data_IF_989407042702
#
_entry.id   IF_989407042702
#
_cell.length_a   1.000
_cell.length_b   1.000
_cell.length_c   1.000
_cell.angle_alpha   90.00
_cell.angle_beta   90.00
_cell.angle_gamma   90.00
#
_symmetry.space_group_name_H-M   'P 1'
#
loop_
_entity.id
_entity.type
_entity.pdbx_description
1 polymer ?
#
# COMPACT_ATOMS: atom_id res chain seq x y z
N UNK A 1 17.29 -34.19 12.22
CA UNK A 1 16.74 -34.36 11.09
C UNK A 1 15.06 -33.82 11.73
N UNK A 2 13.85 -34.53 12.56
CA UNK A 2 12.57 -34.22 12.78
C UNK A 2 12.23 -32.68 13.14
N UNK A 3 13.09 -32.03 13.61
CA UNK A 3 13.06 -30.74 14.17
C UNK A 3 12.91 -30.02 13.21
N UNK A 4 13.68 -30.39 11.36
CA UNK A 4 13.63 -29.60 10.36
C UNK A 4 12.19 -30.07 9.97
N UNK A 5 11.89 -31.62 9.98
CA UNK A 5 11.01 -31.63 9.33
C UNK A 5 9.02 -30.70 10.12
N UNK A 6 9.19 -30.71 11.28
CA UNK A 6 8.56 -30.04 12.21
C UNK A 6 8.34 -28.71 11.47
N UNK A 7 9.76 -28.14 11.03
CA UNK A 7 9.69 -26.56 10.93
C UNK A 7 8.78 -26.22 9.31
N UNK A 8 9.02 -27.60 8.65
CA UNK A 8 8.35 -27.23 7.19
C UNK A 8 6.93 -27.74 6.98
N UNK A 9 6.42 -28.36 8.36
CA UNK A 9 5.08 -29.16 8.13
C UNK A 9 4.26 -27.74 8.90
N UNK A 10 4.87 -27.16 9.66
CA UNK A 10 4.48 -25.56 10.04
C UNK A 10 4.19 -24.30 8.82
N UNK A 11 4.35 -24.57 8.21
CA UNK A 11 5.13 -23.52 7.32
C UNK A 11 3.59 -23.04 6.29
N UNK A 12 2.73 -24.58 6.22
CA UNK A 12 1.72 -24.47 4.73
C UNK A 12 0.27 -24.61 5.60
N UNK A 13 0.34 -24.98 7.19
CA UNK A 13 -1.08 -24.28 8.30
C UNK A 13 -0.89 -23.95 9.38
N UNK A 14 0.12 -23.06 8.95
CA UNK A 14 -0.06 -22.41 10.60
C UNK A 14 -1.09 -21.23 9.83
N UNK A 15 -2.03 -21.12 10.83
CA UNK A 15 -3.30 -20.46 10.81
C UNK A 15 -2.69 -18.63 11.85
N UNK A 16 -2.34 -17.91 10.36
CA UNK A 16 -1.82 -16.83 10.78
C UNK A 16 -2.61 -15.63 11.29
N UNK A 17 -2.91 -15.72 12.89
CA UNK A 17 -3.60 -15.39 13.38
C UNK A 17 -3.84 -13.82 13.45
N UNK A 18 -2.90 -12.62 12.52
CA UNK A 18 -3.01 -11.16 12.97
C UNK A 18 -3.22 -10.96 11.71
N UNK A 19 -2.64 -11.51 10.64
CA UNK A 19 -2.25 -11.63 9.05
C UNK A 19 -3.66 -11.07 8.27
N UNK A 20 -5.47 -11.74 9.22
CA UNK A 20 -6.41 -11.30 8.46
C UNK A 20 -6.38 -9.78 8.75
N UNK A 21 -6.34 -9.95 10.33
CA UNK A 21 -6.68 -8.19 10.39
C UNK A 21 -5.87 -7.38 10.38
N UNK A 22 -4.45 -7.85 10.00
CA UNK A 22 -3.73 -6.30 8.99
C UNK A 22 -4.20 -6.19 7.81
N UNK A 23 -4.41 -7.06 6.96
CA UNK A 23 -5.18 -7.09 6.22
C UNK A 23 -6.58 -6.41 5.71
N UNK A 24 -7.76 -6.61 6.22
CA UNK A 24 -8.39 -5.77 6.88
C UNK A 24 -8.63 -4.70 6.94
N UNK A 25 -7.54 -3.95 7.97
CA UNK A 25 -7.04 -2.62 8.15
C UNK A 25 -6.37 -1.53 6.82
N UNK A 26 -5.45 -2.21 6.64
CA UNK A 26 -4.77 -2.39 5.15
C UNK A 26 -6.25 -1.97 3.96
N UNK A 27 -7.03 -2.88 3.76
CA UNK A 27 -7.80 -2.67 2.57
C UNK A 27 -8.60 -1.31 3.15
N UNK A 28 -9.59 -1.87 4.33
CA UNK A 28 -10.02 -0.25 4.54
C UNK A 28 -9.64 0.66 4.45
N UNK A 29 -8.01 0.91 4.97
CA UNK A 29 -7.54 2.07 4.98
C UNK A 29 -7.07 2.89 3.21
N UNK A 30 -7.02 1.87 2.52
CA UNK A 30 -6.51 1.95 0.27
C UNK A 30 -8.21 2.11 0.46
N UNK A 31 -9.00 1.80 0.75
CA UNK A 31 -10.90 2.21 0.52
C UNK A 31 -10.91 3.59 0.93
N UNK A 32 -10.91 3.88 1.97
CA UNK A 32 -11.19 4.95 2.57
C UNK A 32 -10.39 6.27 1.91
N UNK A 33 -9.13 5.90 1.76
CA UNK A 33 -8.02 6.57 1.10
C UNK A 33 -8.40 7.05 -0.40
N UNK A 34 -8.70 5.83 -1.00
CA UNK A 34 -9.38 6.21 -2.72
C UNK A 34 -10.63 6.71 -2.63
N UNK A 35 -12.23 6.84 -1.62
CA UNK A 35 -12.90 7.50 -1.32
C UNK A 35 -12.87 9.24 -1.40
N UNK A 36 -11.48 9.42 -0.85
CA UNK A 36 -11.62 10.84 -0.13
C UNK A 36 -10.48 11.98 -0.70
N UNK A 37 -9.87 10.68 -2.18
CA UNK A 37 -8.96 11.60 -2.94
C UNK A 37 -9.50 12.18 -3.70
N UNK A 38 -10.62 12.57 -4.54
CA UNK A 38 -11.11 13.58 -4.88
C UNK A 38 -11.21 14.96 -4.69
N UNK A 39 -10.89 14.93 -2.66
CA UNK A 39 -11.06 16.11 -1.93
C UNK A 39 -9.60 16.83 -2.02
N UNK A 40 -9.34 17.93 -2.27
CA UNK A 40 -8.64 18.75 -2.91
C UNK A 40 -8.18 19.59 -1.25
N UNK A 41 -7.40 19.38 -0.80
CA UNK A 41 -7.15 20.68 0.74
C UNK A 41 -5.95 21.40 -0.02
N UNK A 42 -6.20 23.04 -0.13
CA UNK A 42 -5.30 23.36 0.00
C UNK A 42 -4.55 23.75 1.13
N UNK A 43 -3.07 23.48 1.59
CA UNK A 43 -2.06 23.88 2.51
C UNK A 43 -1.16 24.76 1.91
N UNK A 44 -1.40 26.05 3.11
CA UNK A 44 -0.52 26.92 2.73
C UNK A 44 0.47 26.99 3.92
N UNK A 45 1.61 27.12 3.13
CA UNK A 45 3.09 26.57 3.91
C UNK A 45 3.43 28.33 4.53
N UNK A 46 3.08 27.95 6.26
CA UNK A 46 3.80 29.64 7.06
C UNK A 46 5.10 30.15 6.59
N UNK A 47 4.89 31.67 6.76
CA UNK A 47 5.81 32.39 5.68
C UNK A 47 6.32 32.37 4.53
N UNK A 48 5.32 32.38 3.58
CA UNK A 48 5.18 31.95 2.57
C UNK A 48 3.71 32.63 1.68
N UNK A 49 4.02 32.98 0.73
CA UNK A 49 3.07 33.09 0.01
C UNK A 49 2.29 31.51 -0.95
N UNK A 50 3.18 30.84 -0.56
CA UNK A 50 2.90 29.49 -1.73
C UNK A 50 1.84 28.29 -0.67
N UNK A 51 1.14 28.42 -1.92
CA UNK A 51 0.11 26.93 -1.99
C UNK A 51 0.07 25.61 -2.24
N UNK A 52 0.19 24.70 -1.62
CA UNK A 52 0.23 23.46 -2.38
C UNK A 52 -0.97 22.92 -2.18
N UNK A 53 -1.69 22.29 -2.93
CA UNK A 53 -2.24 21.34 -3.34
C UNK A 53 -2.48 20.33 -2.68
N UNK A 54 -3.13 19.47 -1.74
CA UNK A 54 -2.88 18.05 -1.40
C UNK A 54 -4.46 17.21 -1.37
N UNK A 55 -4.62 16.34 -1.63
CA UNK A 55 -5.41 15.24 -1.53
C UNK A 55 -5.77 15.07 -0.01
N UNK A 56 -7.18 14.21 0.82
CA UNK A 56 -7.60 14.07 1.88
C UNK A 56 -6.97 12.59 1.80
N UNK A 57 -6.94 11.61 0.86
CA UNK A 57 -5.84 10.54 0.47
C UNK A 57 -4.34 10.32 1.40
N UNK A 58 -3.76 11.90 1.14
CA UNK A 58 -2.58 12.08 1.54
C UNK A 58 -2.18 11.50 2.92
N UNK A 59 -2.74 12.21 3.53
CA UNK A 59 -2.96 11.93 5.22
C UNK A 59 -3.61 10.25 5.36
N UNK A 60 -4.04 9.84 4.74
CA UNK A 60 -4.38 8.10 5.44
C UNK A 60 -3.72 7.12 4.76
N UNK A 61 -3.04 6.86 3.67
CA UNK A 61 -2.07 6.73 2.92
C UNK A 61 -1.27 6.08 3.61
N UNK A 62 -0.20 6.69 4.44
CA UNK A 62 0.42 6.43 5.48
C UNK A 62 0.53 5.50 6.61
N UNK A 63 -0.60 5.29 7.05
CA UNK A 63 -0.89 4.30 7.49
C UNK A 63 -1.02 2.73 6.80
N UNK A 64 -1.71 2.76 5.64
CA UNK A 64 -1.77 1.77 4.82
C UNK A 64 -0.42 0.89 4.87
N UNK A 65 0.12 1.96 4.43
CA UNK A 65 2.03 2.02 3.35
C UNK A 65 2.49 1.21 5.26
N UNK A 66 2.27 1.38 6.10
CA UNK A 66 3.00 1.25 7.83
C UNK A 66 2.54 -0.77 7.98
N UNK A 67 1.48 -1.01 7.55
CA UNK A 67 0.95 -2.27 7.60
C UNK A 67 1.12 -3.11 6.81
N UNK A 68 1.72 -2.38 5.10
CA UNK A 68 2.24 -3.33 4.13
C UNK A 68 3.73 -3.06 4.30
N UNK A 69 4.56 -2.42 4.95
CA UNK A 69 5.79 -2.59 5.37
C UNK A 69 6.03 -3.78 6.72
N UNK A 70 5.28 -3.78 7.65
CA UNK A 70 4.75 -4.29 8.76
C UNK A 70 5.09 -6.39 7.79
N UNK A 71 3.95 -5.97 6.77
CA UNK A 71 3.27 -7.70 6.13
C UNK A 71 4.65 -8.08 5.43
N UNK A 72 5.53 -7.46 4.26
CA UNK A 72 6.60 -7.62 4.22
C UNK A 72 8.16 -8.13 4.88
N UNK A 73 7.74 -7.06 6.26
CA UNK A 73 8.87 -7.55 7.20
C UNK A 73 8.84 -9.05 7.91
N UNK A 74 7.39 -9.35 8.02
CA UNK A 74 6.97 -10.12 9.25
C UNK A 74 6.44 -11.85 8.22
N UNK A 75 5.83 -11.39 7.17
CA UNK A 75 4.90 -12.48 6.68
C UNK A 75 5.80 -12.80 5.16
N UNK A 76 7.02 -11.45 4.66
CA UNK A 76 7.72 -11.74 3.73
C UNK A 76 7.04 -11.26 2.45
N UNK A 77 7.76 -10.53 1.40
CA UNK A 77 6.88 -10.59 -0.44
C UNK A 77 6.02 -10.99 -0.49
N UNK A 78 5.65 -12.16 -0.67
CA UNK A 78 5.37 -12.98 -1.33
C UNK A 78 3.35 -13.43 -0.36
N UNK A 79 3.37 -12.72 1.14
CA UNK A 79 2.37 -12.63 1.50
C UNK A 79 1.65 -10.87 1.44
N UNK A 80 2.86 -9.90 1.58
CA UNK A 80 2.67 -8.79 1.15
C UNK A 80 1.93 -8.81 -0.38
N UNK A 81 2.95 -9.06 -1.14
CA UNK A 81 2.40 -9.14 -3.31
C UNK A 81 0.70 -9.86 -3.08
N UNK A 82 0.41 -10.75 -2.51
CA UNK A 82 -1.12 -11.69 -2.51
C UNK A 82 -2.03 -10.37 -1.63
N UNK A 83 -1.51 -9.48 -0.54
CA UNK A 83 -2.35 -8.43 0.13
C UNK A 83 -2.38 -7.58 -1.52
N UNK A 84 -1.53 -6.85 -1.21
CA UNK A 84 -1.29 -6.29 -2.59
C UNK A 84 -2.53 -6.32 -3.79
N UNK A 85 -2.57 -7.88 -4.62
CA UNK A 85 -3.22 -7.92 -5.87
C UNK A 85 -4.62 -8.10 -5.44
N UNK A 86 -5.39 -8.83 -3.57
CA UNK A 86 -6.19 -9.30 -4.36
C UNK A 86 -7.02 -7.26 -3.05
N UNK A 87 -6.62 -6.71 -3.07
CA UNK A 87 -7.07 -5.50 -2.47
C UNK A 87 -6.93 -4.19 -4.29
N UNK A 88 -5.91 -4.44 -5.11
CA UNK A 88 -6.49 -4.44 -5.88
C UNK A 88 -8.06 -4.73 -7.22
N UNK A 89 -8.41 -5.51 -6.90
CA UNK A 89 -9.34 -6.52 -7.29
C UNK A 89 -10.43 -5.89 -6.60
N UNK A 90 -10.08 -5.81 -4.73
CA UNK A 90 -11.34 -4.95 -3.84
C UNK A 90 -11.92 -3.54 -4.69
N UNK A 91 -10.72 -3.05 -4.79
CA UNK A 91 -10.77 -1.44 -5.37
C UNK A 91 -11.53 -1.28 -6.20
N UNK A 92 -11.30 -1.84 -7.09
CA UNK A 92 -11.21 -2.56 -8.97
C UNK A 92 -13.39 -2.59 -8.75
N UNK A 93 -13.81 -3.59 -7.58
CA UNK A 93 -15.20 -4.00 -7.38
C UNK A 93 -15.66 -2.94 -7.10
N UNK A 94 -15.08 -2.30 -6.00
CA UNK A 94 -15.78 -1.22 -5.19
C UNK A 94 -16.37 -0.04 -5.97
N UNK A 95 -14.94 0.09 -6.98
CA UNK A 95 -15.67 1.84 -7.85
C UNK A 95 -16.48 1.45 -9.25
N UNK A 96 -16.38 -0.19 -9.40
CA UNK A 96 -17.28 -0.44 -10.46
C UNK A 96 -18.72 -0.59 -9.93
N UNK A 97 -19.08 -1.25 -8.69
CA UNK A 97 -20.92 -1.10 -8.20
C UNK A 97 -20.68 0.71 -7.87
N UNK A 98 -19.73 1.67 -7.52
CA UNK A 98 -20.08 3.33 -7.34
C UNK A 98 -20.38 3.48 -8.16
N UNK A 99 -19.69 2.78 -9.54
CA UNK A 99 -19.97 3.72 -11.19
C UNK A 99 -21.25 3.27 -11.76
N UNK A 100 -21.51 2.06 -11.62
CA UNK A 100 -23.01 1.76 -11.48
C UNK A 100 -23.68 2.28 -11.14
N UNK A 101 -23.87 2.59 -9.40
CA UNK A 101 -24.97 3.15 -8.63
C UNK A 101 -25.25 4.85 -9.21
N UNK A 102 -24.09 5.40 -10.04
CA UNK A 102 -24.26 6.81 -10.94
C UNK A 102 -25.30 6.11 -11.98
N UNK A 103 -25.53 5.52 -12.70
CA UNK A 103 -26.12 5.17 -13.49
C UNK A 103 -27.75 5.05 -13.50
N UNK A 104 -28.31 4.54 -12.49
CA UNK A 104 -29.55 4.63 -12.24
C UNK A 104 -30.35 5.96 -12.32
N UNK A 105 -31.63 5.74 -12.90
CA UNK A 105 -32.42 7.06 -12.67
C UNK A 105 -33.07 7.66 -11.53
N UNK A 106 -32.74 9.06 -11.35
CA UNK A 106 -33.11 9.17 -10.22
C UNK A 106 -35.11 8.97 -9.71
N UNK A 107 -35.12 8.85 -7.98
CA UNK A 107 -36.53 8.42 -8.12
C UNK A 107 -37.75 10.00 -7.97
N UNK A 108 -38.15 9.41 -8.15
CA UNK A 108 -39.74 11.10 -8.35
C UNK A 108 -39.94 11.04 -6.61
N UNK A 109 -40.59 12.32 -7.20
CA UNK A 109 -41.19 12.92 -5.29
C UNK A 109 -40.41 12.79 -4.25
N UNK A 110 -38.59 12.91 -4.19
CA UNK A 110 -38.00 13.22 -3.40
C UNK A 110 -36.99 14.01 -3.49
N UNK A 111 -36.19 14.47 -2.12
CA UNK A 111 -34.72 15.59 -2.64
C UNK A 111 -33.99 15.35 -3.29
N UNK A 112 -33.56 15.34 -4.41
CA UNK A 112 -32.22 15.48 -5.37
C UNK A 112 -31.10 15.14 -4.42
N UNK A 113 -30.71 14.53 -4.73
CA UNK A 113 -28.91 14.57 -4.52
C UNK A 113 -28.12 14.27 -5.60
N UNK A 114 -28.87 13.96 -6.57
CA UNK A 114 -28.05 13.16 -7.80
C UNK A 114 -26.81 13.69 -8.46
N UNK A 115 -27.00 14.99 -8.91
CA UNK A 115 -26.09 16.16 -8.86
C UNK A 115 -25.10 16.13 -8.37
N UNK A 116 -24.77 16.23 -7.07
CA UNK A 116 -23.63 16.41 -5.88
C UNK A 116 -22.88 14.51 -5.67
N UNK A 117 -23.74 13.97 -6.22
CA UNK A 117 -24.02 12.32 -6.14
C UNK A 117 -22.87 12.35 -7.02
N UNK A 118 -22.90 12.23 -8.81
CA UNK A 118 -22.68 12.08 -9.61
C UNK A 118 -20.99 12.81 -9.84
N UNK A 119 -21.13 14.06 -9.26
CA UNK A 119 -20.25 14.69 -9.16
C UNK A 119 -18.79 14.38 -8.31
N UNK A 120 -18.74 13.70 -7.29
CA UNK A 120 -18.69 13.10 -6.42
C UNK A 120 -17.49 11.57 -7.10
N UNK A 121 -18.62 10.51 -7.00
CA UNK A 121 -18.17 9.44 -7.33
C UNK A 121 -17.73 9.42 -8.74
N UNK A 122 -18.41 9.83 -9.96
CA UNK A 122 -17.78 10.11 -11.42
C UNK A 122 -16.41 10.32 -11.56
N UNK A 123 -15.68 11.17 -10.76
CA UNK A 123 -13.91 11.28 -10.59
C UNK A 123 -13.53 10.35 -10.08
N UNK A 124 -13.91 8.83 -9.10
CA UNK A 124 -13.08 8.27 -8.61
C UNK A 124 -12.46 7.38 -9.58
N UNK A 125 -13.20 6.77 -10.79
CA UNK A 125 -12.69 5.93 -11.77
C UNK A 125 -11.32 5.99 -12.23
N UNK A 126 -11.18 7.56 -12.27
CA UNK A 126 -9.47 8.19 -12.32
C UNK A 126 -8.41 7.86 -11.29
N UNK A 127 -9.40 8.07 -10.19
CA UNK A 127 -8.31 8.17 -8.80
C UNK A 127 -8.00 6.47 -8.35
N UNK A 128 -9.07 5.50 -9.37
CA UNK A 128 -8.46 4.26 -9.16
C UNK A 128 -7.54 3.93 -9.78
N UNK A 129 -7.12 4.59 -11.43
CA UNK A 129 -6.20 4.27 -12.17
C UNK A 129 -4.93 4.26 -11.39
N UNK A 130 -4.56 5.54 -11.08
CA UNK A 130 -3.92 6.39 -10.31
C UNK A 130 -3.18 5.53 -9.08
N UNK A 131 -4.59 5.27 -7.89
CA UNK A 131 -3.71 4.32 -7.29
C UNK A 131 -3.58 2.94 -7.26
N UNK A 132 -4.00 2.42 -8.07
CA UNK A 132 -3.83 0.79 -9.32
C UNK A 132 -1.89 0.73 -10.20
N UNK A 133 -1.64 2.18 -10.71
CA UNK A 133 -0.57 2.75 -11.18
C UNK A 133 0.55 2.52 -9.88
N UNK A 134 -0.17 3.66 -8.54
CA UNK A 134 0.64 3.47 -7.89
C UNK A 134 1.30 2.60 -6.89
N UNK A 135 0.29 1.41 -6.59
CA UNK A 135 0.60 0.56 -6.10
C UNK A 135 1.44 -0.78 -6.55
N UNK A 136 1.18 -0.76 -7.94
CA UNK A 136 1.78 -1.67 -8.80
C UNK A 136 2.82 -1.47 -8.95
N UNK A 137 3.40 -0.02 -8.76
CA UNK A 137 4.60 0.41 -8.75
C UNK A 137 5.47 0.51 -7.44
N UNK A 138 5.01 1.76 -7.16
CA UNK A 138 6.02 2.26 -5.85
C UNK A 138 5.72 1.09 -4.70
N UNK A 139 4.64 1.06 -4.17
CA UNK A 139 4.61 -0.36 -3.05
C UNK A 139 5.22 -1.91 -3.63
N UNK A 140 5.18 -2.18 -4.93
CA UNK A 140 5.62 -3.75 -4.94
C UNK A 140 7.62 -3.19 -5.44
N UNK A 141 7.49 -2.11 -5.50
CA UNK A 141 9.23 -1.57 -5.52
C UNK A 141 9.83 -1.12 -4.03
N UNK A 142 8.94 -0.71 -2.85
CA UNK A 142 9.47 -0.80 -2.14
C UNK A 142 8.96 -2.03 -1.16
N UNK A 143 8.37 -3.32 -1.38
CA UNK A 143 8.32 -4.79 -1.26
C UNK A 143 9.61 -5.17 -1.60
N UNK A 144 9.98 -5.01 -2.23
CA UNK A 144 11.40 -5.55 -3.72
C UNK A 144 12.39 -5.18 -2.25
N UNK A 145 12.95 -3.76 -2.21
CA UNK A 145 13.68 -3.48 -1.58
C UNK A 145 13.70 -3.80 -0.34
N UNK A 146 13.08 -3.63 0.52
CA UNK A 146 12.81 -3.68 1.98
C UNK A 146 13.16 -5.30 2.00
N UNK A 147 12.32 -6.33 1.33
CA UNK A 147 12.52 -7.96 1.61
C UNK A 147 13.83 -8.45 1.24
N UNK A 148 14.85 -7.26 -0.06
CA UNK A 148 16.06 -7.73 -0.57
C UNK A 148 17.41 -7.38 0.23
N UNK A 149 17.04 -5.96 1.07
CA UNK A 149 17.44 -5.70 2.28
C UNK A 149 17.11 -6.50 3.16
N UNK A 150 16.66 -7.19 4.03
CA UNK A 150 16.65 -7.49 4.91
C UNK A 150 17.62 -9.47 4.57
N UNK A 151 17.46 -9.74 3.62
CA UNK A 151 18.48 -10.72 3.17
C UNK A 151 19.62 -10.51 3.17
N UNK A 152 20.39 -9.49 2.65
CA UNK A 152 21.55 -9.01 2.25
C UNK A 152 22.14 -8.32 3.88
N UNK A 153 21.37 -7.88 4.75
CA UNK A 153 21.62 -7.39 6.13
C UNK A 153 21.47 -8.48 7.22
N UNK A 154 20.81 -9.96 6.53
CA UNK A 154 20.87 -11.02 7.81
C UNK A 154 19.69 -10.43 8.59
N UNK A 155 18.34 -9.90 8.50
CA UNK A 155 17.30 -9.23 9.70
C UNK A 155 17.84 -8.01 10.31
N UNK A 156 19.47 -7.73 10.36
CA UNK A 156 19.12 -6.73 10.95
C UNK A 156 19.37 -5.16 10.50
N UNK A 157 19.28 -4.11 11.07
CA UNK A 157 18.80 -2.84 11.08
C UNK A 157 18.06 -2.65 10.33
N UNK A 158 16.57 -3.21 10.97
CA UNK A 158 15.31 -2.64 10.73
C UNK A 158 14.67 -1.67 10.10
N UNK A 159 15.45 -0.82 11.16
CA UNK A 159 15.11 0.74 11.08
C UNK A 159 15.33 1.74 9.47
N UNK A 160 16.90 1.10 9.15
CA UNK A 160 17.37 1.31 7.88
C UNK A 160 17.01 0.95 6.78
N UNK A 161 16.44 -0.38 6.85
CA UNK A 161 15.80 -0.68 5.94
C UNK A 161 14.61 -0.54 5.32
N UNK A 162 13.38 0.40 6.51
CA UNK A 162 11.87 0.31 6.30
C UNK A 162 12.11 2.36 5.66
N UNK A 163 13.29 3.05 5.94
CA UNK A 163 13.35 3.93 5.27
C UNK A 163 14.35 4.50 4.27
N UNK A 164 14.94 3.37 4.13
CA UNK A 164 15.67 2.75 2.99
C UNK A 164 14.60 2.64 1.73
N UNK A 165 14.06 1.50 1.76
CA UNK A 165 12.86 1.00 1.02
C UNK A 165 11.82 2.23 0.74
N UNK A 166 11.12 2.70 1.62
CA UNK A 166 10.61 3.70 1.70
C UNK A 166 10.93 5.42 0.50
N UNK A 167 12.19 5.63 1.03
CA UNK A 167 12.56 6.96 -0.24
C UNK A 167 12.77 5.95 -1.25
N UNK A 168 13.01 4.97 -1.79
CA UNK A 168 13.02 4.75 -3.43
C UNK A 168 11.39 4.24 -3.70
N UNK A 169 10.93 3.74 -3.01
CA UNK A 169 9.57 3.26 -3.36
C UNK A 169 8.54 4.08 -3.64
N UNK A 170 8.42 5.04 -2.30
CA UNK A 170 7.67 6.21 -2.35
C UNK A 170 7.64 7.45 -3.69
N UNK A 171 8.95 7.45 -3.97
CA UNK A 171 9.44 7.89 -5.06
C UNK A 171 8.70 7.91 -6.67
N UNK A 172 8.72 6.30 -6.71
CA UNK A 172 8.06 6.17 -7.53
C UNK A 172 6.73 6.34 -7.29
N UNK A 173 6.03 6.11 -5.97
CA UNK A 173 4.36 5.89 -6.08
C UNK A 173 4.21 7.26 -6.24
N UNK A 174 4.55 8.33 -5.86
CA UNK A 174 4.25 9.93 -6.14
C UNK A 174 4.30 9.94 -7.20
N UNK A 175 5.18 9.94 -8.18
CA UNK A 175 5.66 10.00 -9.59
C UNK A 175 4.17 9.08 -10.75
N UNK A 176 4.31 7.74 -10.16
CA UNK A 176 2.97 7.26 -10.77
C UNK A 176 1.65 7.71 -10.91
N UNK A 177 1.50 7.61 -9.11
CA UNK A 177 -0.11 7.79 -8.79
C UNK A 177 -0.55 9.24 -8.67
N UNK A 178 0.42 10.48 -8.51
CA UNK A 178 -0.44 11.59 -7.96
C UNK A 178 0.09 11.99 -9.47
N UNK A 179 0.79 12.18 -10.63
CA UNK A 179 0.25 12.43 -12.07
C UNK A 179 -0.74 11.60 -12.63
N UNK A 180 -1.27 10.26 -12.33
CA UNK A 180 -2.27 9.65 -12.96
C UNK A 180 -3.14 10.47 -12.84
N UNK A 181 -3.10 10.83 -11.39
CA UNK A 181 -4.51 11.27 -10.69
C UNK A 181 -5.05 12.72 -11.04
N UNK A 182 -3.67 13.51 -11.33
CA UNK A 182 -4.17 14.69 -11.41
C UNK A 182 -4.01 15.24 -12.72
N UNK A 183 -3.14 14.63 -14.22
CA UNK A 183 -3.18 14.33 -15.03
C UNK A 183 -4.28 15.30 -15.80
N UNK A 184 -3.47 16.42 -16.86
CA UNK A 184 -5.10 17.38 -17.41
C UNK A 184 -5.87 18.28 -16.61
N UNK A 185 -5.86 17.71 -15.34
CA UNK A 185 -6.29 18.95 -14.39
C UNK A 185 -6.20 19.98 -13.79
N UNK A 186 -4.73 19.59 -12.98
CA UNK A 186 -3.43 20.44 -12.66
C UNK A 186 -2.52 20.64 -13.11
N UNK A 187 -2.19 21.76 -13.22
CA UNK A 187 -0.51 22.41 -13.80
C UNK A 187 0.61 21.23 -13.63
N UNK A 188 1.36 21.00 -14.52
CA UNK A 188 2.14 20.05 -13.62
C UNK A 188 3.34 20.36 -12.81
N UNK A 189 4.10 21.89 -13.08
CA UNK A 189 5.31 22.61 -12.73
C UNK A 189 4.67 22.62 -11.66
N UNK A 190 3.46 23.64 -11.72
CA UNK A 190 3.09 24.40 -10.03
C UNK A 190 2.13 23.93 -9.32
N UNK A 191 1.65 22.91 -9.73
CA UNK A 191 0.76 22.36 -8.55
C UNK A 191 0.75 20.70 -8.22
N UNK A 192 0.85 19.65 -9.45
CA UNK A 192 1.57 18.50 -9.36
C UNK A 192 2.67 18.24 -8.66
N UNK A 193 3.86 18.85 -9.30
CA UNK A 193 5.56 18.47 -8.81
C UNK A 193 5.44 19.08 -7.31
N UNK A 194 5.08 20.00 -6.87
CA UNK A 194 4.99 20.21 -5.44
C UNK A 194 3.86 19.44 -4.66
N UNK A 195 3.13 19.25 -4.78
CA UNK A 195 2.44 17.73 -4.38
C UNK A 195 3.04 16.43 -4.07
N UNK A 196 3.98 16.31 -5.19
CA UNK A 196 4.85 15.22 -4.76
C UNK A 196 5.88 15.22 -4.09
N UNK A 197 6.06 16.30 -4.19
CA UNK A 197 7.84 16.61 -3.27
C UNK A 197 7.11 17.05 -1.75
N UNK A 198 6.17 17.93 -1.43
CA UNK A 198 5.56 17.43 -0.49
C UNK A 198 5.42 16.06 0.43
N UNK A 199 4.51 15.61 -0.32
CA UNK A 199 4.05 13.89 -0.04
C UNK A 199 5.14 13.06 0.11
N UNK A 200 5.95 13.28 -0.42
CA UNK A 200 7.15 11.97 -1.05
C UNK A 200 8.20 12.66 0.70
N UNK A 201 8.50 14.13 1.12
CA UNK A 201 9.06 14.48 2.50
C UNK A 201 8.29 14.08 2.89
N UNK A 202 7.14 14.25 3.53
CA UNK A 202 6.03 14.37 4.62
C UNK A 202 6.20 12.37 4.86
N UNK A 203 5.93 11.84 3.80
CA UNK A 203 6.18 10.17 4.31
C UNK A 203 7.23 9.54 4.56
N UNK A 204 8.51 10.33 4.14
CA UNK A 204 9.78 10.18 4.79
C UNK A 204 9.82 10.18 6.20
N UNK A 205 9.22 11.17 6.61
CA UNK A 205 9.56 11.89 8.05
C UNK A 205 8.47 11.08 8.68
N UNK A 206 7.39 10.95 8.60
CA UNK A 206 6.27 10.01 8.95
C UNK A 206 6.90 8.75 9.25
N UNK A 207 7.23 8.04 8.45
CA UNK A 207 8.09 6.93 8.53
C UNK A 207 8.96 6.96 9.34
N UNK A 208 10.33 7.77 9.70
CA UNK A 208 11.32 8.03 9.90
C UNK A 208 10.76 8.35 11.96
N UNK A 209 9.61 8.71 11.92
CA UNK A 209 8.97 8.72 13.06
C UNK A 209 8.06 7.66 13.69
N UNK A 210 7.91 7.12 12.62
CA UNK A 210 7.02 5.45 13.23
C UNK A 210 8.07 4.32 13.10
N UNK A 211 8.92 4.35 12.89
CA UNK A 211 9.94 3.65 12.67
C UNK A 211 10.09 2.92 14.00
N UNK A 212 10.49 3.34 15.02
CA UNK A 212 10.69 2.74 16.73
C UNK A 212 9.44 2.51 16.90
N UNK A 213 8.32 2.34 16.57
CA UNK A 213 7.06 1.85 16.69
C UNK A 213 6.78 0.28 15.87
N UNK A 214 7.20 0.29 14.30
CA UNK A 214 7.28 -0.66 13.50
C UNK A 214 8.47 -1.89 13.91
N UNK A 215 9.71 -1.25 14.49
CA UNK A 215 10.41 -2.57 15.20
C UNK A 215 9.83 -2.95 16.45
N UNK A 216 8.95 -2.29 17.31
CA UNK A 216 7.86 -3.34 18.23
C UNK A 216 7.34 -4.14 17.80
N UNK A 217 6.47 -3.34 16.97
CA UNK A 217 5.36 -3.98 16.69
C UNK A 217 5.82 -5.62 15.35
N UNK A 218 6.25 -5.36 15.00
CA UNK A 218 7.44 -6.14 14.02
C UNK A 218 8.15 -7.58 15.07
N UNK A 219 8.65 -6.93 15.80
CA UNK A 219 9.16 -8.22 17.02
C UNK A 219 8.38 -8.90 18.02
N UNK A 220 7.54 -8.14 18.28
CA UNK A 220 6.21 -8.71 18.41
C UNK A 220 5.44 -10.06 17.61
N UNK A 221 5.15 -9.04 16.53
CA UNK A 221 4.51 -9.72 15.31
C UNK A 221 4.98 -11.22 15.18
N UNK A 222 6.28 -11.03 14.79
CA UNK A 222 7.46 -12.58 14.74
C UNK A 222 7.19 -13.20 15.82
N UNK A 223 7.35 -12.96 17.19
CA UNK A 223 6.91 -13.84 18.55
C UNK A 223 5.87 -14.41 18.68
N UNK A 224 4.61 -13.64 18.10
CA UNK A 224 3.22 -13.81 18.69
C UNK A 224 3.11 -14.76 17.26
N UNK A 225 3.28 -15.09 15.82
CA UNK A 225 2.92 -15.72 14.95
C UNK A 225 4.08 -16.89 14.75
N UNK A 226 5.08 -17.02 15.33
CA UNK A 226 6.31 -17.91 15.37
C UNK A 226 7.01 -17.83 14.05
N UNK A 227 6.99 -16.88 13.34
CA UNK A 227 7.33 -16.45 11.81
C UNK A 227 8.21 -15.85 11.86
N UNK A 228 9.10 -15.49 10.42
CA UNK A 228 10.42 -14.48 10.39
C UNK A 228 10.49 -15.12 9.09
N UNK A 229 9.94 -14.37 8.17
CA UNK A 229 9.98 -15.00 6.94
C UNK A 229 11.37 -14.46 5.64
N UNK A 230 12.07 -15.19 5.40
CA UNK A 230 13.11 -14.84 4.46
C UNK A 230 13.29 -14.70 3.34
N UNK A 231 13.17 -14.38 2.34
CA UNK A 231 12.40 -14.43 0.61
C UNK A 231 13.65 -15.39 0.28
N UNK A 232 14.03 -16.35 0.48
CA UNK A 232 15.51 -17.00 -0.18
C UNK A 232 14.91 -16.81 -0.98
N UNK A 233 13.82 -17.65 -1.33
CA UNK A 233 13.72 -18.93 -3.22
C UNK A 233 11.84 -18.15 -3.69
N UNK A 234 11.96 -16.68 -3.43
CA UNK A 234 11.16 -15.60 -3.85
C UNK A 234 11.26 -15.55 -5.45
N UNK A 235 10.02 -15.69 -6.55
CA UNK A 235 9.42 -14.91 -7.54
C UNK A 235 9.45 -13.50 -7.04
N UNK A 236 10.08 -12.50 -7.66
CA UNK A 236 9.37 -11.08 -7.70
C UNK A 236 8.61 -10.55 -8.54
N UNK A 237 7.69 -11.53 -9.25
CA UNK A 237 7.35 -11.50 -10.63
C UNK A 237 5.70 -11.15 -9.51
N UNK A 238 4.98 -9.40 -10.01
CA UNK A 238 3.76 -9.17 -9.79
C UNK A 238 2.84 -9.74 -9.63
N UNK A 239 2.63 -10.84 -10.81
CA UNK A 239 1.43 -11.83 -11.35
C UNK A 239 1.62 -13.18 -10.63
N UNK A 240 2.77 -13.50 -10.00
CA UNK A 240 3.18 -14.46 -9.63
C UNK A 240 2.03 -15.07 -8.48
N UNK A 241 0.99 -16.03 -8.77
CA UNK A 241 0.33 -16.73 -7.80
C UNK A 241 1.01 -17.95 -6.78
N UNK A 242 2.23 -18.53 -7.51
CA UNK A 242 2.38 -19.86 -6.52
C UNK A 242 3.79 -19.15 -5.99
N UNK A 243 3.14 -19.69 -4.61
CA UNK A 243 4.35 -19.89 -2.92
C UNK A 243 5.14 -20.93 -4.09
N UNK A 244 6.52 -20.97 -4.61
CA UNK A 244 7.54 -22.16 -5.16
C UNK A 244 7.40 -22.50 -3.64
N UNK A 245 6.94 -24.02 -3.64
CA UNK A 245 6.99 -25.24 -2.85
C UNK A 245 9.07 -25.44 -3.28
N UNK A 246 9.42 -25.40 -2.04
CA UNK A 246 10.88 -26.15 -1.93
C UNK A 246 11.26 -27.39 -3.04
N UNK A 247 12.01 -27.19 -3.99
CA UNK A 247 11.89 -28.56 -4.62
C UNK A 247 13.30 -29.70 -3.94
N UNK A 248 13.26 -29.69 -2.72
CA UNK A 248 14.58 -30.37 -1.75
C UNK A 248 13.39 -31.48 -1.33
N UNK A 249 12.45 -32.17 -1.84
CA UNK A 249 11.62 -33.04 -0.92
C UNK A 249 11.58 -34.35 -2.01
N UNK A 250 12.56 -34.73 -3.43
CA UNK A 250 12.66 -35.78 -3.58
C UNK A 250 13.92 -36.32 -3.17
N UNK A 251 13.74 -37.35 -2.47
CA UNK A 251 14.40 -38.64 -1.96
C UNK A 251 15.25 -39.35 -3.28
N UNK A 252 16.69 -39.44 -2.82
CA UNK A 252 17.45 -40.18 -3.51
C UNK A 252 17.85 -39.90 -5.13
#
# INVERSE_FOLDING_TARGET
MEQRLLREVSTDNQNLKYFPILSMIYIAGMMTSLTVSARLLPLHIPMTNFTILLTAGTWTIPLSFFIQDITTEVYGYAQSRYLVQITMIILVAYIAYLKLTTLFPEPHNIVSIDRSYNTVFNTLPRHLLALLAAIFTGNLVNDYILSTLKKKLKGRYLPFRFIGATIIGELVLQLAGTTVAWFGHLHFTTEILPFILFSYVYKIVFEAILTPVNVVVCGWLKQAEGIDAYDDDVDYNPFSTRRKRNPKGGKK
#
